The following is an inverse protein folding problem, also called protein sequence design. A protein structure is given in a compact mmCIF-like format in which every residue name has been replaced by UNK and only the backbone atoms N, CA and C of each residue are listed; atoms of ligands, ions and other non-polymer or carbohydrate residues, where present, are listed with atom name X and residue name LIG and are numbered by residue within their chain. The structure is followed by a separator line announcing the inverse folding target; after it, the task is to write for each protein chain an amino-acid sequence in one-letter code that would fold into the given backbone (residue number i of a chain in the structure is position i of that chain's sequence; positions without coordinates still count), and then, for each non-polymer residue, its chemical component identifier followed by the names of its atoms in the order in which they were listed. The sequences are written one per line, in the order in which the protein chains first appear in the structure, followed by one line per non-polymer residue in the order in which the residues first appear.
data_IF_936362050481
#
_entry.id   IF_936362050481
#
_cell.length_a   1.000
_cell.length_b   1.000
_cell.length_c   1.000
_cell.angle_alpha   90.00
_cell.angle_beta   90.00
_cell.angle_gamma   90.00
#
_symmetry.space_group_name_H-M   'P 1'
#
loop_
_entity.id
_entity.type
_entity.pdbx_description
1 polymer ?
#
# COMPACT_ATOMS: atom_id res chain seq x y z
N UNK A 1 -6.91 -29.28 13.32
CA UNK A 1 -5.96 -28.31 14.53
C UNK A 1 -6.19 -26.79 14.63
N UNK A 2 -6.90 -25.91 15.53
CA UNK A 2 -6.59 -24.55 15.43
C UNK A 2 -5.39 -23.57 15.58
N UNK A 3 -4.84 -23.10 15.17
CA UNK A 3 -3.74 -22.20 15.46
C UNK A 3 -3.67 -21.79 16.88
N UNK A 4 -2.74 -21.64 17.78
CA UNK A 4 -2.76 -21.22 18.55
C UNK A 4 -2.23 -19.78 18.62
N UNK A 5 -2.96 -19.16 18.99
CA UNK A 5 -2.19 -16.90 19.50
C UNK A 5 -1.32 -17.48 20.16
N UNK A 6 -0.10 -16.22 19.68
CA UNK A 6 1.04 -16.15 20.64
C UNK A 6 1.56 -15.02 20.77
N UNK A 7 1.73 -14.28 22.00
CA UNK A 7 2.13 -12.92 22.33
C UNK A 7 3.15 -12.77 22.21
N UNK A 8 4.17 -12.05 21.98
CA UNK A 8 5.30 -11.38 22.39
C UNK A 8 5.16 -9.50 22.59
N UNK A 9 6.15 -8.96 23.58
CA UNK A 9 6.41 -8.06 23.52
C UNK A 9 6.62 -7.37 22.53
N UNK A 10 6.42 -6.37 21.45
CA UNK A 10 6.57 -5.01 20.86
C UNK A 10 7.94 -4.76 20.82
N UNK A 11 8.65 -4.86 22.20
CA UNK A 11 10.12 -4.44 21.97
C UNK A 11 10.42 -2.52 21.22
N UNK A 12 11.66 -2.71 20.88
CA UNK A 12 12.35 -1.74 20.22
C UNK A 12 11.76 -1.94 18.77
N UNK A 13 10.80 -0.84 18.73
CA UNK A 13 10.52 -0.45 17.10
C UNK A 13 10.96 1.00 16.77
N UNK A 14 11.81 0.96 15.85
CA UNK A 14 12.04 2.09 15.22
C UNK A 14 12.67 3.34 16.33
N UNK A 15 13.51 2.80 17.13
CA UNK A 15 14.38 3.32 18.11
C UNK A 15 13.58 4.02 19.05
N UNK A 16 12.41 3.53 19.53
CA UNK A 16 11.52 3.68 20.57
C UNK A 16 10.91 1.93 20.95
N UNK A 17 11.60 2.17 22.36
CA UNK A 17 10.98 0.97 23.27
C UNK A 17 9.88 1.07 24.00
N UNK A 18 9.13 -0.21 23.55
CA UNK A 18 7.58 -0.22 24.39
C UNK A 18 7.31 -1.79 24.95
N UNK A 19 8.86 -2.33 25.42
CA UNK A 19 8.78 -3.49 26.55
C UNK A 19 7.88 -3.05 26.86
N UNK A 20 7.03 -3.89 27.64
CA UNK A 20 6.10 -3.16 28.96
C UNK A 20 4.96 -3.12 29.06
N UNK A 21 5.07 -2.03 27.83
CA UNK A 21 3.91 -1.09 26.89
C UNK A 21 2.46 -2.04 26.14
N UNK A 22 3.65 -2.68 25.32
CA UNK A 22 2.36 -3.55 24.35
C UNK A 22 3.20 -4.58 23.83
N UNK A 23 1.83 -5.62 23.53
CA UNK A 23 2.59 -7.12 23.12
C UNK A 23 1.51 -7.06 21.18
N UNK A 24 2.26 -8.25 20.50
CA UNK A 24 1.76 -8.25 19.58
C UNK A 24 2.07 -9.80 19.13
N UNK A 25 0.61 -10.22 18.42
CA UNK A 25 0.29 -11.85 18.49
C UNK A 25 0.52 -12.17 17.04
N UNK A 26 1.08 -13.26 17.33
CA UNK A 26 1.01 -14.27 15.66
C UNK A 26 0.11 -14.27 15.09
N UNK A 27 -1.52 -13.46 15.49
CA UNK A 27 -2.38 -13.17 14.36
C UNK A 27 -2.18 -11.94 14.08
N UNK A 28 -1.48 -11.34 14.08
CA UNK A 28 -1.66 -9.64 13.99
C UNK A 28 -2.28 -8.52 14.99
N UNK A 29 -3.03 -9.51 16.22
CA UNK A 29 -3.80 -8.46 17.16
C UNK A 29 -2.42 -7.66 18.14
N UNK A 30 -2.86 -6.91 18.72
CA UNK A 30 -2.18 -5.93 19.28
C UNK A 30 -2.75 -5.56 20.43
N UNK A 31 -2.32 -5.94 22.08
CA UNK A 31 -3.12 -5.08 23.17
C UNK A 31 -1.87 -4.55 24.09
N UNK A 32 -2.27 -3.89 24.79
CA UNK A 32 -1.34 -2.86 25.79
C UNK A 32 -1.35 -3.70 26.89
N UNK A 33 -0.77 -3.78 28.09
CA UNK A 33 -0.42 -4.46 29.21
C UNK A 33 -0.88 -3.38 29.89
N UNK A 34 -1.06 -4.07 31.56
CA UNK A 34 -1.65 -3.09 32.98
C UNK A 34 -0.47 -3.04 33.08
N UNK A 35 -0.63 -1.45 33.79
CA UNK A 35 0.88 -0.87 34.45
C UNK A 35 0.16 0.52 35.05
N UNK A 36 1.47 0.69 35.95
CA UNK A 36 0.99 2.20 36.61
C UNK A 36 1.73 3.33 36.32
N UNK A 37 0.93 4.15 36.20
CA UNK A 37 1.15 5.90 35.90
C UNK A 37 1.25 6.50 37.14
N UNK A 38 2.89 6.58 37.18
CA UNK A 38 3.31 7.98 38.70
C UNK A 38 3.39 9.05 38.04
N UNK A 39 2.58 10.21 38.34
CA UNK A 39 2.34 11.37 38.42
C UNK A 39 3.55 12.03 39.76
N UNK A 40 3.96 13.44 38.86
CA UNK A 40 5.05 13.82 39.95
C UNK A 40 4.45 14.33 41.30
N UNK A 41 3.17 14.29 41.54
CA UNK A 41 2.14 14.44 42.82
C UNK A 41 2.41 13.23 43.48
N UNK A 42 3.03 12.08 43.28
CA UNK A 42 3.37 11.04 44.09
C UNK A 42 1.71 10.32 43.87
N UNK A 43 0.90 10.69 43.30
CA UNK A 43 -0.10 9.50 42.87
C UNK A 43 -0.29 8.63 41.79
N UNK A 44 -0.42 7.55 42.07
CA UNK A 44 -0.25 6.73 41.01
C UNK A 44 -2.41 6.11 40.00
N UNK A 45 -1.91 5.76 39.03
CA UNK A 45 -3.55 5.35 38.18
C UNK A 45 -2.75 4.01 37.71
N UNK A 46 -3.40 3.33 38.19
CA UNK A 46 -3.55 1.88 37.30
C UNK A 46 -3.71 2.03 35.94
N UNK A 47 -3.51 1.58 34.99
CA UNK A 47 -4.52 1.17 33.66
C UNK A 47 -4.46 0.42 33.27
N UNK A 48 -5.49 -0.55 32.69
CA UNK A 48 -5.54 -1.79 32.19
C UNK A 48 -5.09 -2.08 30.74
N UNK A 49 -4.73 -3.19 30.65
CA UNK A 49 -4.17 -3.35 29.22
C UNK A 49 -5.77 -3.95 28.84
N UNK A 50 -6.12 -3.62 27.30
CA UNK A 50 -7.23 -3.84 26.12
C UNK A 50 -6.03 -4.07 25.03
N UNK A 51 -7.21 -4.67 23.93
CA UNK A 51 -6.77 -4.62 22.48
C UNK A 51 -6.72 -3.27 21.98
N UNK A 52 -5.79 -3.27 20.76
CA UNK A 52 -5.58 -1.59 20.32
C UNK A 52 -6.34 -1.91 19.10
N UNK A 53 -7.39 -0.98 18.63
CA UNK A 53 -7.66 -0.40 17.63
C UNK A 53 -7.30 -0.57 16.55
N UNK A 54 -7.21 -1.49 15.23
CA UNK A 54 -6.48 -1.34 14.19
C UNK A 54 -7.59 -0.90 12.91
N UNK A 55 -6.62 0.17 12.12
CA UNK A 55 -7.24 0.78 10.74
C UNK A 55 -6.72 0.21 9.73
N UNK A 56 -7.15 0.48 8.92
CA UNK A 56 -6.65 0.36 7.02
C UNK A 56 -6.14 1.63 7.20
N UNK A 57 -4.89 1.92 6.24
CA UNK A 57 -4.60 3.20 5.85
C UNK A 57 -5.13 3.29 4.14
N UNK A 58 -5.62 3.86 4.33
CA UNK A 58 -6.39 4.52 2.77
C UNK A 58 -5.63 4.72 1.95
N UNK A 59 -4.32 5.09 1.90
CA UNK A 59 -3.32 5.28 0.66
C UNK A 59 -2.75 4.05 0.27
N UNK A 60 -2.35 3.00 1.79
CA UNK A 60 -1.45 1.95 1.28
C UNK A 60 -2.20 0.64 1.31
N UNK A 61 -3.65 0.56 1.75
CA UNK A 61 -3.96 -0.42 2.24
C UNK A 61 -3.59 -1.33 3.09
N UNK A 62 -2.31 -0.85 4.35
CA UNK A 62 -1.97 -1.81 5.00
C UNK A 62 -2.75 -1.53 6.63
N UNK A 63 -2.71 -2.45 7.42
CA UNK A 63 -3.07 -2.50 8.65
C UNK A 63 -2.23 -1.75 9.86
N UNK A 64 -2.98 -0.81 10.45
CA UNK A 64 -1.63 0.34 11.18
C UNK A 64 -2.81 0.36 12.34
N UNK A 65 -2.02 0.63 13.98
CA UNK A 65 -2.24 0.65 15.57
C UNK A 65 -1.64 2.03 15.56
N UNK A 66 -1.83 2.53 16.48
CA UNK A 66 -1.82 3.94 16.92
C UNK A 66 -1.11 3.37 18.64
N UNK A 67 0.13 3.47 18.32
CA UNK A 67 0.77 3.13 19.86
C UNK A 67 0.85 4.73 20.75
N UNK A 68 0.94 4.75 22.08
CA UNK A 68 1.22 5.91 23.15
C UNK A 68 2.43 5.46 24.04
N UNK A 69 3.15 6.18 23.67
CA UNK A 69 4.39 6.24 25.39
C UNK A 69 5.09 7.83 25.49
N UNK A 70 5.11 7.57 26.66
CA UNK A 70 5.64 8.71 27.25
C UNK A 70 4.55 10.44 26.78
N UNK A 71 3.71 10.58 26.31
CA UNK A 71 2.30 11.65 26.00
C UNK A 71 2.85 11.55 24.64
N UNK A 72 3.32 10.77 23.86
CA UNK A 72 3.62 10.54 22.20
C UNK A 72 2.91 9.39 21.45
N UNK A 73 2.41 9.90 20.25
CA UNK A 73 1.61 8.74 19.47
C UNK A 73 2.79 8.15 18.51
N UNK A 74 2.74 7.07 18.04
CA UNK A 74 3.30 6.27 17.33
C UNK A 74 2.45 5.35 15.84
N UNK A 75 2.37 5.63 15.07
CA UNK A 75 1.69 4.72 13.78
C UNK A 75 2.51 3.67 13.41
N UNK A 76 2.17 2.90 13.67
CA UNK A 76 2.92 1.65 13.24
C UNK A 76 2.08 0.43 12.72
N UNK A 77 2.84 -0.16 11.39
CA UNK A 77 2.38 -1.05 10.33
C UNK A 77 2.47 -2.32 10.90
N UNK A 78 1.06 -3.56 11.41
CA UNK A 78 1.06 -4.42 11.67
C UNK A 78 2.12 -5.62 11.58
N UNK A 79 1.99 -5.70 10.26
CA UNK A 79 2.47 -6.82 9.77
C UNK A 79 4.37 -6.61 9.71
N UNK A 80 4.74 -5.60 10.39
CA UNK A 80 6.33 -5.23 10.44
C UNK A 80 6.10 -5.35 11.66
N UNK A 81 5.76 -5.37 12.63
CA UNK A 81 5.65 -5.45 14.12
C UNK A 81 5.70 -7.04 13.97
N UNK A 82 4.78 -7.64 13.66
CA UNK A 82 4.42 -9.44 13.50
C UNK A 82 5.71 -10.18 13.00
N UNK A 83 6.14 -9.41 11.85
CA UNK A 83 7.80 -9.70 10.81
C UNK A 83 8.93 -9.53 11.89
N UNK A 84 8.63 -8.72 12.38
CA UNK A 84 10.10 -8.10 13.85
C UNK A 84 10.26 -9.43 14.77
N UNK A 85 9.11 -9.91 15.64
CA UNK A 85 8.80 -10.71 16.43
C UNK A 85 8.75 -12.11 16.07
N UNK A 86 7.78 -12.41 14.71
CA UNK A 86 8.14 -13.90 14.87
C UNK A 86 8.46 -14.86 13.18
N UNK A 87 9.23 -13.78 12.50
CA UNK A 87 9.73 -14.31 11.25
C UNK A 87 11.00 -14.03 11.36
N UNK A 88 11.80 -15.63 11.09
CA UNK A 88 13.23 -15.19 11.13
C UNK A 88 13.68 -14.61 10.03
N UNK A 89 14.58 -13.55 10.06
CA UNK A 89 15.38 -13.00 9.15
C UNK A 89 16.79 -13.26 9.01
N UNK A 90 16.96 -14.12 8.22
CA UNK A 90 18.78 -14.61 7.74
C UNK A 90 19.19 -13.88 7.18
N UNK A 91 18.81 -12.14 6.61
CA UNK A 91 19.54 -11.54 5.62
C UNK A 91 18.92 -10.33 5.84
N UNK A 92 19.54 -9.75 7.10
CA UNK A 92 18.52 -8.19 7.60
C UNK A 92 19.10 -7.31 6.78
N UNK A 93 20.21 -7.81 6.21
CA UNK A 93 21.29 -6.42 5.25
C UNK A 93 20.22 -6.15 4.16
N UNK A 94 19.94 -6.99 3.62
CA UNK A 94 19.41 -6.96 2.14
C UNK A 94 18.00 -7.79 2.06
N UNK A 95 17.02 -7.96 3.07
CA UNK A 95 16.00 -8.20 3.22
C UNK A 95 15.60 -7.26 4.12
N UNK A 96 14.98 -6.14 4.13
CA UNK A 96 14.65 -5.24 4.88
C UNK A 96 13.18 -4.30 4.71
N UNK A 97 12.27 -5.87 3.55
CA UNK A 97 11.26 -5.59 3.52
C UNK A 97 9.80 -6.66 4.09
N UNK A 98 8.55 -6.36 4.08
CA UNK A 98 7.84 -7.45 4.55
C UNK A 98 6.88 -7.62 3.55
N UNK A 99 6.75 -8.55 2.82
CA UNK A 99 5.67 -9.18 2.15
C UNK A 99 4.48 -10.01 2.71
N UNK A 100 3.31 -9.42 2.28
CA UNK A 100 2.41 -10.62 2.62
C UNK A 100 2.01 -11.72 0.98
N UNK A 101 2.55 -12.67 1.51
CA UNK A 101 2.55 -14.10 0.79
C UNK A 101 1.08 -13.95 -0.17
N UNK A 102 -0.30 -13.71 0.16
CA UNK A 102 -1.20 -13.97 -0.42
C UNK A 102 -1.77 -12.66 -1.11
N UNK A 103 -1.17 -11.39 -0.94
CA UNK A 103 -1.13 -10.38 -1.85
C UNK A 103 -1.82 -9.57 -0.86
N UNK A 104 -2.77 -9.87 0.40
CA UNK A 104 -3.53 -9.28 1.44
C UNK A 104 -2.91 -8.45 1.89
N UNK A 105 -2.97 -7.13 1.94
CA UNK A 105 -2.05 -6.68 3.41
C UNK A 105 -2.84 -6.44 4.50
N UNK A 106 -4.15 -6.45 4.46
CA UNK A 106 -5.02 -7.12 5.96
C UNK A 106 -5.13 -8.02 6.47
N UNK A 107 -3.92 -9.61 6.02
CA UNK A 107 -4.06 -10.72 6.13
C UNK A 107 -2.42 -10.45 7.45
N UNK A 108 -2.27 -9.83 8.19
CA UNK A 108 -0.77 -10.09 8.49
C UNK A 108 -0.50 -11.02 9.77
N UNK A 109 -1.28 -12.53 9.66
CA UNK A 109 -0.90 -13.50 10.29
C UNK A 109 0.62 -14.24 10.07
N UNK A 110 1.31 -14.37 11.17
CA UNK A 110 2.61 -14.86 10.62
C UNK A 110 2.93 -15.58 9.94
N UNK A 111 2.29 -16.65 9.38
CA UNK A 111 2.38 -17.82 7.93
C UNK A 111 2.40 -16.84 7.00
N UNK A 112 1.63 -15.90 6.33
CA UNK A 112 1.39 -15.12 5.50
C UNK A 112 2.47 -14.41 5.23
N UNK A 113 3.42 -13.72 6.02
CA UNK A 113 4.49 -12.67 6.09
C UNK A 113 5.75 -13.62 5.87
N UNK A 114 6.37 -12.35 5.20
CA UNK A 114 8.24 -13.07 4.86
C UNK A 114 8.49 -11.76 5.12
N UNK A 115 10.45 -12.08 4.95
CA UNK A 115 10.83 -10.66 4.66
C UNK A 115 11.94 -11.08 3.45
N UNK A 116 11.70 -10.00 2.65
CA UNK A 116 12.30 -9.90 1.47
C UNK A 116 13.07 -8.56 0.92
N UNK A 117 13.70 -8.66 -0.08
CA UNK A 117 14.71 -7.56 -0.45
C UNK A 117 13.55 -6.58 -1.13
N UNK A 118 14.02 -5.36 -1.46
CA UNK A 118 12.92 -4.71 -2.39
C UNK A 118 12.53 -4.76 -3.82
N UNK A 119 14.03 -5.48 -4.46
CA UNK A 119 13.73 -6.05 -5.60
C UNK A 119 12.63 -7.45 -5.93
N UNK A 120 12.72 -8.30 -5.43
CA UNK A 120 12.05 -9.46 -4.63
C UNK A 120 10.41 -8.60 -4.36
N UNK A 121 10.30 -7.80 -3.27
CA UNK A 121 8.54 -7.80 -3.22
C UNK A 121 8.35 -6.65 -4.45
N UNK A 122 9.21 -5.71 -5.46
CA UNK A 122 8.67 -4.68 -6.55
C UNK A 122 8.20 -5.91 -7.60
N UNK A 123 8.76 -6.94 -7.77
CA UNK A 123 8.25 -7.95 -8.62
C UNK A 123 7.43 -9.30 -8.06
N UNK A 124 6.87 -8.89 -6.84
CA UNK A 124 6.01 -10.36 -6.52
C UNK A 124 4.57 -10.09 -6.59
N UNK A 125 3.97 -11.46 -7.28
CA UNK A 125 2.95 -11.50 -7.68
C UNK A 125 2.17 -11.15 -8.47
N UNK A 126 1.31 -10.36 -8.93
CA UNK A 126 0.26 -9.69 -9.72
C UNK A 126 0.64 -8.63 -10.39
N UNK A 127 1.26 -8.03 -9.76
CA UNK A 127 1.57 -6.64 -9.45
C UNK A 127 2.89 -6.12 -11.14
N UNK A 128 3.10 -6.82 -11.71
CA UNK A 128 3.71 -6.36 -12.98
C UNK A 128 3.04 -6.88 -13.50
N UNK A 129 2.25 -8.25 -13.87
CA UNK A 129 0.96 -8.20 -15.06
C UNK A 129 0.28 -7.05 -14.74
N UNK A 130 -0.67 -6.90 -13.51
CA UNK A 130 -1.94 -5.50 -13.62
C UNK A 130 -1.18 -4.20 -14.00
N UNK A 131 0.38 -3.57 -14.00
CA UNK A 131 0.87 -2.89 -14.59
C UNK A 131 1.11 -2.87 -16.07
N UNK A 132 1.12 -4.30 -16.74
CA UNK A 132 1.71 -4.46 -17.62
C UNK A 132 0.43 -4.34 -18.58
N UNK A 133 -0.73 -4.76 -18.26
CA UNK A 133 -2.02 -4.73 -18.76
C UNK A 133 -2.56 -3.33 -18.57
N UNK A 134 -2.50 -2.52 -17.18
CA UNK A 134 -2.44 -0.79 -17.36
C UNK A 134 -1.86 -0.50 -18.42
N UNK A 135 -0.69 -0.58 -18.95
CA UNK A 135 0.18 -0.16 -19.92
C UNK A 135 -0.33 -0.65 -21.02
N UNK A 136 -0.86 -1.51 -21.15
CA UNK A 136 -1.57 -1.79 -23.24
C UNK A 136 -2.87 -1.20 -23.06
N UNK A 137 -3.30 -1.24 -22.00
CA UNK A 137 -4.09 -0.31 -21.88
C UNK A 137 -4.15 1.14 -22.56
N UNK A 138 -3.26 1.53 -21.97
CA UNK A 138 -2.68 3.30 -22.42
C UNK A 138 -1.95 3.03 -23.99
N UNK A 139 -1.91 1.93 -24.30
CA UNK A 139 -0.94 1.75 -25.31
C UNK A 139 -2.43 1.75 -27.17
N UNK A 140 -3.37 1.91 -26.88
CA UNK A 140 -4.44 1.96 -27.60
C UNK A 140 -4.06 2.66 -28.78
N UNK A 141 -4.15 2.35 -29.92
CA UNK A 141 -3.84 3.28 -31.42
C UNK A 141 -5.66 4.25 -31.10
N UNK A 142 -4.96 5.75 -31.47
CA UNK A 142 -5.69 6.75 -31.62
C UNK A 142 -5.82 7.45 -32.61
N UNK A 143 -6.86 7.64 -33.12
CA UNK A 143 -7.43 8.34 -34.40
C UNK A 143 -7.55 9.94 -34.19
N UNK A 144 -7.11 10.94 -35.31
CA UNK A 144 -7.08 11.93 -35.43
C UNK A 144 -8.26 12.23 -36.48
N UNK A 145 -8.48 13.16 -36.65
CA UNK A 145 -9.70 13.62 -37.50
C UNK A 145 -9.90 15.14 -37.23
N UNK A 146 -9.73 16.08 -38.39
CA UNK A 146 -10.55 17.36 -38.24
C UNK A 146 -12.14 17.54 -37.86
N UNK A 147 -12.71 18.73 -37.75
CA UNK A 147 -13.65 19.14 -37.42
C UNK A 147 -15.15 19.02 -38.14
N UNK A 148 -14.35 18.30 -39.65
CA UNK A 148 -15.49 17.50 -40.65
C UNK A 148 -15.49 16.00 -40.56
N UNK A 149 -14.60 15.81 -39.78
CA UNK A 149 -14.46 14.51 -39.72
C UNK A 149 -13.37 13.73 -40.42
N UNK A 150 -12.93 14.54 -41.45
CA UNK A 150 -11.61 13.89 -41.84
C UNK A 150 -10.68 13.41 -41.50
N UNK A 151 -10.37 11.91 -41.67
CA UNK A 151 -9.29 11.07 -41.36
C UNK A 151 -7.46 12.57 -41.25
N UNK A 152 -6.79 12.32 -40.45
CA UNK A 152 -5.64 12.96 -40.43
C UNK A 152 -4.31 12.07 -40.02
N UNK A 153 -4.43 11.43 -38.65
CA UNK A 153 -3.52 10.47 -38.70
C UNK A 153 -4.03 9.19 -37.53
N UNK A 154 -3.22 8.51 -37.80
CA UNK A 154 -3.38 7.49 -36.07
C UNK A 154 -1.62 7.78 -35.82
N UNK A 155 -2.00 7.29 -34.08
CA UNK A 155 -1.17 7.42 -33.60
C UNK A 155 -0.89 6.14 -32.70
N UNK A 156 0.18 4.66 -32.73
CA UNK A 156 -0.25 3.70 -31.94
C UNK A 156 -0.14 3.76 -30.47
N UNK A 157 0.13 4.70 -29.77
CA UNK A 157 -0.09 5.17 -28.59
C UNK A 157 0.09 7.13 -28.05
N UNK A 158 -0.28 7.19 -26.90
CA UNK A 158 -0.44 8.38 -26.46
C UNK A 158 1.00 9.28 -26.40
N UNK A 159 1.80 8.34 -26.28
CA UNK A 159 3.79 8.90 -26.24
C UNK A 159 3.78 9.38 -27.68
N UNK A 160 3.19 8.95 -28.73
CA UNK A 160 3.44 9.63 -29.86
C UNK A 160 3.11 10.88 -30.10
N UNK A 161 2.63 11.31 -29.34
CA UNK A 161 1.74 13.29 -29.68
C UNK A 161 3.20 14.31 -29.15
N UNK A 162 3.44 14.87 -29.46
CA UNK A 162 4.10 16.20 -30.18
C UNK A 162 4.71 16.47 -29.00
N UNK A 163 3.77 16.94 -27.67
CA UNK A 163 3.75 17.53 -26.66
C UNK A 163 3.41 16.54 -25.07
N UNK A 164 4.37 16.85 -24.41
CA UNK A 164 3.70 15.82 -23.04
C UNK A 164 1.92 16.29 -22.64
N UNK A 165 1.89 17.86 -22.61
CA UNK A 165 0.42 18.81 -22.92
C UNK A 165 -0.48 18.43 -23.39
N UNK A 166 -0.04 18.06 -25.11
CA UNK A 166 -1.17 17.30 -25.76
C UNK A 166 -1.57 16.08 -25.25
N UNK A 167 -0.76 15.04 -24.97
CA UNK A 167 -1.15 14.03 -24.32
C UNK A 167 -2.10 14.03 -23.46
N UNK A 168 -1.89 14.81 -22.47
CA UNK A 168 -2.71 15.09 -20.84
C UNK A 168 -4.03 15.14 -21.30
N UNK A 169 -4.32 16.62 -22.31
CA UNK A 169 -5.83 16.97 -22.94
C UNK A 169 -6.14 15.82 -23.31
N UNK A 170 -5.60 15.32 -24.64
CA UNK A 170 -6.45 14.49 -25.76
C UNK A 170 -6.91 13.12 -25.06
N UNK A 171 -6.27 12.72 -23.99
CA UNK A 171 -6.02 10.98 -23.23
C UNK A 171 -7.74 11.36 -22.21
N UNK A 172 -7.50 12.83 -21.75
CA UNK A 172 -8.79 13.23 -20.69
C UNK A 172 -9.97 13.38 -21.65
N UNK A 173 -9.72 14.52 -23.19
CA UNK A 173 -10.95 14.69 -23.51
C UNK A 173 -11.24 13.01 -24.02
N UNK A 174 -11.05 11.93 -24.26
CA UNK A 174 -11.44 10.55 -24.44
C UNK A 174 -11.98 10.24 -23.76
N UNK A 175 -11.20 10.02 -22.57
CA UNK A 175 -12.20 9.33 -20.83
C UNK A 175 -13.31 10.16 -20.33
N UNK A 176 -13.59 11.68 -20.65
CA UNK A 176 -14.37 12.23 -20.48
C UNK A 176 -15.74 12.17 -21.78
N UNK A 177 -15.34 11.09 -22.72
CA UNK A 177 -16.53 11.33 -23.93
C UNK A 177 -16.27 12.68 -24.26
N UNK A 178 -15.29 13.33 -24.65
CA UNK A 178 -15.61 14.63 -25.36
C UNK A 178 -14.67 14.99 -26.37
N UNK A 179 -14.26 14.18 -26.89
CA UNK A 179 -13.78 13.86 -28.02
C UNK A 179 -13.41 14.96 -28.73
N UNK A 180 -13.17 15.92 -28.47
CA UNK A 180 -12.95 17.28 -29.30
C UNK A 180 -11.77 18.08 -28.33
N UNK A 181 -10.31 18.17 -28.87
CA UNK A 181 -9.27 18.93 -28.43
C UNK A 181 -8.42 19.51 -29.23
N UNK A 182 -7.79 20.59 -29.10
CA UNK A 182 -6.73 21.53 -30.29
C UNK A 182 -7.30 21.75 -31.58
N UNK A 183 -8.90 22.21 -31.49
CA UNK A 183 -9.85 21.62 -32.79
C UNK A 183 -9.73 20.43 -33.85
N UNK A 184 -9.51 19.79 -33.04
CA UNK A 184 -9.36 17.46 -33.06
C UNK A 184 -10.40 16.91 -32.90
N UNK A 185 -10.99 16.00 -33.59
CA UNK A 185 -11.51 14.70 -32.70
C UNK A 185 -10.79 13.62 -32.81
N UNK A 186 -10.82 13.55 -31.39
CA UNK A 186 -9.57 12.15 -31.66
C UNK A 186 -10.86 11.33 -30.71
N UNK A 187 -10.42 9.57 -31.29
CA UNK A 187 -10.89 8.22 -31.01
C UNK A 187 -10.19 7.18 -30.85
N UNK A 188 -10.99 6.69 -30.24
CA UNK A 188 -9.86 5.27 -29.60
C UNK A 188 -10.20 4.31 -31.13
N UNK A 189 -9.02 4.06 -31.94
CA UNK A 189 -9.52 3.39 -32.94
C UNK A 189 -10.42 2.27 -32.55
N UNK A 190 -10.49 1.36 -31.57
CA UNK A 190 -11.48 0.63 -31.29
C UNK A 190 -13.45 0.92 -30.83
N UNK A 191 -13.15 2.09 -30.98
CA UNK A 191 -14.54 2.68 -30.90
C UNK A 191 -14.73 2.98 -32.43
N UNK A 192 -13.89 3.50 -32.97
CA UNK A 192 -14.50 3.82 -34.35
C UNK A 192 -14.87 2.32 -35.14
N UNK A 193 -14.04 1.43 -34.73
CA UNK A 193 -14.11 0.22 -35.84
C UNK A 193 -15.48 -0.53 -34.91
N UNK A 194 -16.34 -0.09 -33.75
CA UNK A 194 -17.26 -0.92 -33.46
C UNK A 194 -18.45 -0.47 -33.97
#
# INVERSE_FOLDING_TARGET
MGSIEIWENVGIFRGVDFTGYYEVSTFGNIRSLDRNIFYTDGRIRKVKGKIVAQKENGETGYMQATLCKNGHTYTVAIHQLVALRFVPNLDPKNKTQVNHKDENRKNNYVNNLEWVTPNENANYGTRNQKLSKIKKECFRPILEFDLNGNFIKEYDSADDFPSKGARSSVVYAIKSNRYICYKHIWIRKAQYDS
#
